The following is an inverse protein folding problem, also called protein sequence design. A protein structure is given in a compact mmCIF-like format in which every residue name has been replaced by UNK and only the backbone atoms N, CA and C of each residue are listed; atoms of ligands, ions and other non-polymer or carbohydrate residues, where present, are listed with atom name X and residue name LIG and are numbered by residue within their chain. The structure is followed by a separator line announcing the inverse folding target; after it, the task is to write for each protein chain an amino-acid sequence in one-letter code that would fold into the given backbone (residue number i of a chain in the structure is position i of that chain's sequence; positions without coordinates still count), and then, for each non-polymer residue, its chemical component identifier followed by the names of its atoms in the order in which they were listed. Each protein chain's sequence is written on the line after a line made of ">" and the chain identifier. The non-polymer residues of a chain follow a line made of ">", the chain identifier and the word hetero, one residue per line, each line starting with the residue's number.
data_IF_088688296146
#
_entry.id   IF_088688296146
#
_cell.length_a   1.000
_cell.length_b   1.000
_cell.length_c   1.000
_cell.angle_alpha   90.00
_cell.angle_beta   90.00
_cell.angle_gamma   90.00
#
_symmetry.space_group_name_H-M   'P 1'
#
loop_
_entity.id
_entity.type
_entity.pdbx_description
1 polymer ?
#
# COMPACT_ATOMS: atom_id res chain seq x y z
N UNK A 1 -0.47 -30.08 2.20
CA UNK A 1 0.88 -29.83 2.04
C UNK A 1 0.75 -29.54 0.33
N UNK A 2 0.38 -27.94 -0.17
CA UNK A 2 0.14 -27.63 -1.31
C UNK A 2 1.70 -26.87 -1.32
N UNK A 3 2.29 -27.05 -2.47
CA UNK A 3 3.67 -26.27 -2.99
C UNK A 3 3.25 -24.99 -3.35
N UNK A 4 3.86 -23.87 -2.58
CA UNK A 4 3.06 -22.47 -3.98
C UNK A 4 3.88 -22.19 -4.86
N UNK A 5 4.38 -22.98 -5.42
CA UNK A 5 5.03 -22.86 -7.11
C UNK A 5 5.50 -24.37 -7.49
N UNK A 6 5.27 -24.78 -9.02
CA UNK A 6 5.33 -25.42 -9.50
C UNK A 6 6.63 -24.98 -10.34
N UNK A 7 7.64 -25.54 -10.91
CA UNK A 7 8.78 -25.34 -11.92
C UNK A 7 8.10 -25.17 -13.33
N UNK A 8 9.22 -24.54 -14.10
CA UNK A 8 8.99 -24.41 -15.27
C UNK A 8 8.55 -25.69 -16.04
N UNK A 9 9.87 -27.13 -15.64
CA UNK A 9 9.49 -28.36 -15.76
C UNK A 9 7.98 -28.74 -15.47
N UNK A 10 7.59 -28.87 -14.26
CA UNK A 10 6.41 -28.88 -13.65
C UNK A 10 5.11 -28.59 -14.58
N UNK A 11 4.61 -27.13 -14.82
CA UNK A 11 3.96 -26.33 -15.62
C UNK A 11 3.71 -27.33 -16.94
N UNK A 12 5.19 -27.13 -17.38
CA UNK A 12 4.80 -27.37 -19.18
C UNK A 12 4.32 -29.17 -18.84
N UNK A 13 4.80 -29.92 -18.23
CA UNK A 13 4.46 -31.69 -17.30
C UNK A 13 2.78 -31.33 -17.58
N UNK A 14 2.62 -30.67 -16.72
CA UNK A 14 1.03 -30.36 -16.48
C UNK A 14 0.31 -30.43 -18.10
N UNK A 15 1.05 -29.09 -18.88
CA UNK A 15 0.00 -28.45 -19.80
C UNK A 15 0.05 -30.07 -21.09
N UNK A 16 1.27 -30.71 -21.00
CA UNK A 16 1.01 -32.25 -21.57
C UNK A 16 0.48 -33.36 -21.30
N UNK A 17 0.25 -33.21 -19.62
CA UNK A 17 -0.96 -34.37 -19.39
C UNK A 17 -2.21 -33.67 -19.65
N UNK A 18 -2.63 -32.20 -19.96
CA UNK A 18 -3.93 -31.97 -20.20
C UNK A 18 -3.56 -32.43 -21.92
N UNK A 19 -3.06 -32.81 -22.44
CA UNK A 19 -3.29 -33.01 -24.00
C UNK A 19 -2.78 -32.06 -25.18
N UNK A 20 -2.27 -30.71 -24.37
CA UNK A 20 -2.08 -29.67 -25.02
C UNK A 20 -0.30 -29.91 -25.83
N UNK A 21 -0.41 -30.09 -26.91
CA UNK A 21 0.89 -30.91 -27.59
C UNK A 21 2.04 -29.12 -27.89
N UNK A 22 2.82 -28.88 -27.04
CA UNK A 22 3.83 -27.83 -27.55
C UNK A 22 4.78 -28.31 -27.95
N UNK A 23 4.91 -27.56 -29.39
CA UNK A 23 6.45 -27.58 -30.11
C UNK A 23 7.45 -27.03 -29.33
N UNK A 24 8.58 -27.10 -29.94
CA UNK A 24 9.81 -26.81 -28.97
C UNK A 24 10.21 -25.49 -29.32
N UNK A 25 9.15 -23.89 -29.78
CA UNK A 25 9.41 -22.87 -30.19
C UNK A 25 8.49 -22.94 -28.75
N UNK A 26 7.00 -23.16 -28.67
CA UNK A 26 6.06 -22.44 -27.40
C UNK A 26 6.59 -23.32 -26.43
N UNK A 27 7.48 -24.59 -26.21
CA UNK A 27 7.96 -24.95 -24.93
C UNK A 27 8.72 -23.44 -24.67
N UNK A 28 9.85 -23.28 -25.69
CA UNK A 28 10.87 -22.01 -24.95
C UNK A 28 10.36 -21.30 -24.75
N UNK A 29 9.43 -20.59 -25.59
CA UNK A 29 8.48 -18.77 -25.37
C UNK A 29 7.64 -19.39 -23.44
N UNK A 30 7.15 -20.55 -23.31
CA UNK A 30 6.25 -20.63 -22.03
C UNK A 30 7.69 -20.52 -21.01
N UNK A 31 8.60 -20.94 -20.94
CA UNK A 31 9.92 -20.91 -20.43
C UNK A 31 10.22 -19.70 -19.95
N UNK A 32 10.72 -19.06 -20.91
CA UNK A 32 11.05 -17.73 -21.10
C UNK A 32 9.87 -16.79 -20.34
N UNK A 33 8.49 -16.67 -20.44
CA UNK A 33 7.28 -16.29 -20.11
C UNK A 33 7.53 -16.89 -18.33
N UNK A 34 7.53 -17.77 -18.29
CA UNK A 34 7.57 -17.63 -16.76
C UNK A 34 8.53 -17.64 -16.06
N UNK A 35 10.06 -17.66 -16.66
CA UNK A 35 11.19 -16.76 -16.08
C UNK A 35 10.91 -14.94 -16.01
N UNK A 36 10.01 -14.36 -16.82
CA UNK A 36 9.85 -13.12 -16.82
C UNK A 36 8.71 -12.97 -15.58
N UNK A 37 7.77 -13.41 -15.29
CA UNK A 37 7.04 -14.00 -14.17
C UNK A 37 7.87 -14.14 -13.28
N UNK A 38 8.43 -15.31 -12.85
CA UNK A 38 9.50 -15.32 -11.36
C UNK A 38 10.47 -14.02 -11.81
N UNK A 39 11.03 -13.55 -12.47
CA UNK A 39 11.69 -12.12 -12.01
C UNK A 39 10.54 -10.90 -11.57
N UNK A 40 9.74 -10.98 -12.51
CA UNK A 40 8.79 -9.99 -12.15
C UNK A 40 8.25 -9.69 -10.47
N UNK A 41 7.95 -11.48 -9.79
CA UNK A 41 7.53 -11.89 -8.59
C UNK A 41 8.87 -11.66 -7.59
N UNK A 42 9.97 -11.64 -7.60
CA UNK A 42 11.28 -10.92 -7.55
C UNK A 42 11.84 -9.77 -7.54
N UNK A 43 11.35 -9.21 -8.55
CA UNK A 43 11.83 -7.65 -8.70
C UNK A 43 10.96 -6.47 -8.01
N UNK A 44 11.60 -5.42 -8.66
CA UNK A 44 11.21 -4.05 -7.97
C UNK A 44 10.66 -3.44 -8.97
N UNK A 45 9.83 -2.36 -8.84
CA UNK A 45 9.00 -1.30 -9.73
C UNK A 45 9.25 -0.02 -9.20
N UNK A 46 9.11 0.95 -10.38
CA UNK A 46 9.72 2.07 -10.08
C UNK A 46 8.80 2.91 -10.81
N UNK A 47 7.30 3.16 -10.15
CA UNK A 47 6.25 4.41 -11.11
C UNK A 47 6.34 5.59 -10.57
N UNK A 48 6.50 6.54 -12.25
CA UNK A 48 6.27 7.92 -11.55
C UNK A 48 4.53 8.50 -11.39
N UNK A 49 4.18 8.85 -10.49
CA UNK A 49 2.88 9.43 -10.77
C UNK A 49 2.56 11.21 -10.66
N UNK A 50 2.12 11.98 -11.05
CA UNK A 50 1.91 13.22 -11.42
C UNK A 50 0.12 13.73 -11.57
N UNK A 51 -0.43 14.38 -11.40
CA UNK A 51 -1.74 14.98 -11.77
C UNK A 51 -1.74 15.13 -13.26
N UNK A 52 -0.99 15.86 -13.43
CA UNK A 52 -1.36 16.22 -15.06
C UNK A 52 -0.90 14.70 -16.12
N UNK A 53 -0.41 13.69 -15.53
CA UNK A 53 -0.05 12.54 -16.42
C UNK A 53 -1.16 12.12 -16.71
N UNK A 54 -0.74 11.11 -16.98
CA UNK A 54 -2.17 10.27 -17.94
C UNK A 54 -1.72 8.29 -17.76
N UNK A 55 -2.74 7.51 -17.05
CA UNK A 55 -2.90 6.09 -16.64
C UNK A 55 -2.73 5.42 -17.67
N UNK A 56 -2.58 6.14 -19.27
CA UNK A 56 -2.17 5.20 -20.46
C UNK A 56 -0.61 5.11 -20.72
N UNK A 57 0.12 5.83 -19.65
CA UNK A 57 1.08 6.15 -19.98
C UNK A 57 2.12 4.80 -19.23
N UNK A 58 3.54 4.52 -19.80
CA UNK A 58 4.10 3.43 -18.99
C UNK A 58 4.12 3.70 -17.40
N UNK A 59 4.22 4.57 -17.15
CA UNK A 59 4.92 5.21 -15.49
C UNK A 59 6.18 5.15 -15.62
N UNK A 60 6.76 4.83 -16.51
CA UNK A 60 8.78 4.33 -15.95
C UNK A 60 9.46 6.12 -15.60
N UNK A 61 8.97 6.69 -16.23
CA UNK A 61 9.71 8.51 -16.43
C UNK A 61 8.87 9.08 -15.65
N UNK A 62 9.34 10.29 -15.46
CA UNK A 62 9.27 11.80 -15.05
C UNK A 62 8.00 12.19 -16.13
N UNK A 63 8.38 12.20 -17.86
CA UNK A 63 8.00 12.59 -18.69
C UNK A 63 6.57 11.67 -18.95
N UNK A 64 6.65 10.41 -18.88
CA UNK A 64 5.30 9.27 -18.84
C UNK A 64 4.88 8.82 -17.60
N UNK A 65 4.80 9.89 -16.87
CA UNK A 65 3.99 9.42 -15.84
C UNK A 65 2.66 9.05 -15.82
N UNK A 66 2.38 7.82 -14.25
CA UNK A 66 0.88 7.89 -14.91
C UNK A 66 0.11 8.84 -14.00
N UNK A 67 -1.17 8.98 -13.97
CA UNK A 67 -1.81 10.32 -13.43
C UNK A 67 -2.23 9.71 -12.50
N UNK A 68 -3.10 8.27 -11.86
CA UNK A 68 -3.64 8.17 -10.81
C UNK A 68 -2.48 7.14 -9.25
N UNK A 69 -2.71 7.26 -8.36
CA UNK A 69 -1.80 6.30 -7.41
C UNK A 69 -2.61 4.69 -7.51
N UNK A 70 -4.13 4.93 -8.00
CA UNK A 70 -4.38 3.40 -8.43
C UNK A 70 -4.27 2.79 -9.63
N UNK A 71 -3.57 3.26 -10.78
CA UNK A 71 -2.89 2.72 -11.65
C UNK A 71 -1.78 2.38 -11.03
N UNK A 72 -0.81 3.30 -10.44
CA UNK A 72 0.29 2.60 -10.25
C UNK A 72 0.48 1.50 -9.20
N UNK A 73 -0.93 1.63 -8.62
CA UNK A 73 -0.80 0.05 -7.30
C UNK A 73 -1.43 -0.94 -8.39
N UNK A 74 -2.32 -1.31 -9.35
CA UNK A 74 -2.52 -2.52 -10.21
C UNK A 74 -1.32 -2.69 -10.38
N UNK A 75 -0.50 -1.39 -10.98
CA UNK A 75 1.28 -2.22 -11.95
C UNK A 75 1.92 -2.61 -10.88
N UNK A 76 1.40 -2.27 -9.62
CA UNK A 76 2.61 -2.86 -8.35
C UNK A 76 1.84 -4.69 -8.26
N UNK A 77 1.02 -5.06 -8.86
CA UNK A 77 0.39 -6.24 -8.88
C UNK A 77 1.46 -7.46 -9.36
N UNK A 78 1.77 -8.00 -8.47
CA UNK A 78 3.12 -9.26 -8.80
C UNK A 78 4.34 -9.09 -8.82
N UNK A 79 4.75 -7.80 -8.46
CA UNK A 79 6.25 -7.66 -7.84
C UNK A 79 6.42 -7.73 -6.34
N UNK A 80 7.39 -7.86 -6.29
CA UNK A 80 8.28 -8.25 -4.69
C UNK A 80 8.18 -6.67 -4.14
N UNK A 81 8.74 -5.81 -4.74
CA UNK A 81 8.39 -4.53 -3.89
C UNK A 81 7.93 -3.20 -5.53
N UNK A 82 7.49 -2.04 -4.34
CA UNK A 82 7.42 -1.15 -5.84
C UNK A 82 7.53 0.43 -5.28
N UNK A 83 8.54 1.05 -5.79
CA UNK A 83 8.45 2.32 -5.37
C UNK A 83 7.38 3.34 -6.31
N UNK A 84 6.47 4.30 -5.54
CA UNK A 84 5.71 4.94 -6.42
C UNK A 84 6.47 6.77 -5.98
N UNK A 85 6.58 6.92 -7.31
CA UNK A 85 7.54 8.55 -7.16
C UNK A 85 6.36 9.82 -7.53
N UNK A 86 6.17 10.71 -6.49
CA UNK A 86 5.24 11.54 -6.26
C UNK A 86 5.96 12.82 -7.30
N UNK A 87 5.74 13.21 -8.39
CA UNK A 87 6.03 14.54 -9.27
C UNK A 87 5.29 15.36 -8.55
N UNK A 88 4.13 15.55 -8.40
CA UNK A 88 2.82 16.60 -7.56
C UNK A 88 2.03 16.01 -6.44
N UNK A 89 1.44 16.88 -5.95
CA UNK A 89 0.36 16.45 -4.48
C UNK A 89 -0.79 15.41 -5.45
N UNK A 90 -1.55 14.40 -5.12
CA UNK A 90 -2.12 13.80 -5.63
C UNK A 90 -3.81 13.86 -4.25
N UNK A 91 -4.97 13.72 -4.77
CA UNK A 91 -5.85 13.54 -4.22
C UNK A 91 -6.39 12.24 -4.59
N UNK A 92 -6.96 11.26 -3.63
CA UNK A 92 -7.27 9.89 -3.82
C UNK A 92 -8.95 10.23 -3.15
N UNK A 93 -9.62 10.15 -4.29
CA UNK A 93 -11.39 10.25 -4.16
C UNK A 93 -11.54 8.68 -4.00
N UNK A 94 -11.26 7.74 -4.45
CA UNK A 94 -11.48 6.44 -4.41
C UNK A 94 -10.72 5.06 -3.61
N UNK A 95 -11.43 4.09 -3.35
CA UNK A 95 -10.81 3.20 -2.34
C UNK A 95 -9.46 2.99 -3.39
N UNK A 96 -7.69 2.65 -2.72
CA UNK A 96 -7.26 2.24 -3.70
C UNK A 96 -7.37 0.32 -3.44
N UNK A 97 -6.85 -0.14 -4.35
CA UNK A 97 -7.09 -1.62 -4.72
C UNK A 97 -6.31 -2.22 -3.97
N UNK A 98 -6.63 -3.59 -3.19
CA UNK A 98 -5.79 -4.26 -2.42
C UNK A 98 -4.34 -4.57 -2.85
N UNK A 99 -3.18 -4.83 -2.46
CA UNK A 99 -2.15 -4.89 -2.83
C UNK A 99 -1.23 -5.87 -2.08
N UNK A 100 -2.02 -7.22 -2.66
CA UNK A 100 -1.54 -8.13 -1.77
C UNK A 100 0.26 -8.91 -1.91
N UNK A 101 0.86 -9.25 -1.43
CA UNK A 101 2.32 -9.64 -1.49
C UNK A 101 3.27 -8.86 -2.00
N UNK A 102 2.81 -7.72 -1.99
CA UNK A 102 3.93 -6.26 -2.57
C UNK A 102 4.41 -5.33 -1.36
N UNK A 103 5.47 -4.92 -1.49
CA UNK A 103 5.79 -3.98 -0.44
C UNK A 103 5.70 -2.31 -1.13
N UNK A 104 5.10 -1.64 -0.52
CA UNK A 104 4.62 -0.42 -1.31
C UNK A 104 5.72 0.46 -0.53
N UNK A 105 6.63 1.28 -1.66
CA UNK A 105 6.74 2.94 -0.72
C UNK A 105 6.80 4.11 -1.67
N UNK A 106 6.29 5.10 -0.98
CA UNK A 106 5.92 6.41 -1.42
C UNK A 106 6.95 7.22 -1.05
N UNK A 107 7.41 7.70 -2.35
CA UNK A 107 8.69 8.83 -2.56
C UNK A 107 7.93 10.33 -2.75
N UNK A 108 8.26 11.60 -2.26
CA UNK A 108 8.32 12.37 -3.10
C UNK A 108 9.73 13.59 -2.35
N UNK A 109 10.43 12.93 -3.85
CA UNK A 109 12.00 13.37 -3.80
C UNK A 109 12.44 14.54 -4.40
N UNK A 110 13.04 15.43 -3.32
CA UNK A 110 13.35 16.60 -3.10
C UNK A 110 12.51 17.69 -2.71
N UNK A 111 11.18 17.30 -2.45
CA UNK A 111 10.15 18.26 -2.20
C UNK A 111 8.89 16.92 -1.55
N UNK A 112 8.39 17.94 -0.27
CA UNK A 112 7.48 16.88 0.63
C UNK A 112 5.87 17.31 -0.70
N UNK A 113 5.39 15.99 -0.81
CA UNK A 113 4.46 15.93 -1.35
C UNK A 113 3.14 15.43 -0.53
N UNK A 114 1.85 15.68 -1.16
CA UNK A 114 0.43 15.25 -0.07
C UNK A 114 -0.13 14.36 -0.81
N UNK A 115 0.27 13.62 -0.02
CA UNK A 115 -1.67 12.82 -0.56
C UNK A 115 -2.68 13.00 0.13
N UNK A 116 -3.84 13.38 -0.30
CA UNK A 116 -5.04 13.65 0.35
C UNK A 116 -6.48 13.05 -0.50
N UNK A 117 -7.01 12.20 1.43
CA UNK A 117 -7.89 11.37 1.26
C UNK A 117 -9.22 12.37 1.07
N UNK A 118 -9.64 12.35 0.23
CA UNK A 118 -11.45 13.16 -0.05
C UNK A 118 -11.92 12.59 -0.11
N UNK A 119 -12.42 11.47 0.22
CA UNK A 119 -13.65 10.70 -0.19
C UNK A 119 -14.21 10.00 1.12
N UNK A 120 -15.57 9.93 1.08
CA UNK A 120 -15.78 8.69 2.49
C UNK A 120 -16.46 7.43 1.76
N UNK A 121 -16.98 7.04 0.67
CA UNK A 121 -16.75 5.94 0.09
C UNK A 121 -15.75 4.84 0.04
N UNK A 122 -15.40 4.54 1.30
CA UNK A 122 -14.51 3.31 1.55
C UNK A 122 -15.12 2.48 2.25
N UNK A 123 -14.49 1.16 1.73
CA UNK A 123 -14.84 -0.14 2.30
C UNK A 123 -15.29 -0.27 3.90
N UNK A 124 -16.54 -0.79 4.11
CA UNK A 124 -16.82 -1.46 5.99
C UNK A 124 -16.37 -2.46 5.63
N UNK A 125 -15.23 -3.13 6.80
CA UNK A 125 -14.89 -3.90 6.88
C UNK A 125 -16.40 -4.74 7.45
N UNK A 126 -16.13 -6.28 7.52
CA UNK A 126 -17.24 -6.81 8.50
C UNK A 126 -17.96 -6.38 9.89
N UNK A 127 -16.59 -5.44 10.36
CA UNK A 127 -17.22 -4.57 11.67
C UNK A 127 -17.67 -3.11 11.48
N UNK A 128 -17.33 -2.72 10.51
CA UNK A 128 -18.33 -1.28 10.07
C UNK A 128 -17.30 -0.57 9.98
N UNK A 129 -16.11 -0.53 9.89
CA UNK A 129 -15.38 0.55 10.37
C UNK A 129 -15.00 0.92 8.72
N UNK A 130 -14.94 1.98 8.18
CA UNK A 130 -14.62 2.75 6.59
C UNK A 130 -13.42 3.45 7.36
N UNK A 131 -12.52 2.97 5.89
CA UNK A 131 -10.69 3.10 5.99
C UNK A 131 -10.14 3.98 4.94
N UNK A 132 -9.64 4.89 4.96
CA UNK A 132 -9.35 5.66 4.22
C UNK A 132 -8.78 5.45 2.66
N UNK A 133 -7.29 4.27 3.55
CA UNK A 133 -6.34 3.76 2.91
C UNK A 133 -6.00 2.32 3.44
N UNK A 134 -6.76 1.33 2.43
CA UNK A 134 -6.32 -0.26 2.93
C UNK A 134 -5.67 -0.39 1.80
N UNK A 135 -4.38 -1.20 2.41
CA UNK A 135 -3.27 -2.20 1.97
C UNK A 135 -3.97 -3.36 2.89
N UNK A 136 -4.48 -3.83 2.32
CA UNK A 136 -4.87 -5.42 2.85
C UNK A 136 -4.50 -6.52 1.90
N UNK A 137 -3.09 -7.04 2.43
CA UNK A 137 -1.98 -7.61 2.08
C UNK A 137 -0.81 -7.25 1.45
N UNK A 138 -0.43 -6.25 1.95
CA UNK A 138 1.01 -5.40 1.70
C UNK A 138 1.86 -5.80 2.74
N UNK A 139 2.90 -6.28 2.36
CA UNK A 139 4.03 -7.13 3.10
C UNK A 139 4.88 -5.97 4.04
N UNK A 140 5.30 -4.52 3.63
CA UNK A 140 5.51 -3.27 3.97
C UNK A 140 4.80 -2.30 3.19
N UNK A 141 4.80 -0.85 3.92
CA UNK A 141 4.29 0.31 3.44
C UNK A 141 5.63 1.27 4.10
N UNK A 142 6.02 2.08 2.83
CA UNK A 142 6.99 3.22 3.46
C UNK A 142 6.61 4.47 2.74
N UNK A 143 6.60 5.41 3.79
CA UNK A 143 6.65 7.03 3.25
C UNK A 143 7.78 7.93 3.44
N UNK A 144 8.16 8.06 2.45
CA UNK A 144 9.19 8.91 2.57
C UNK A 144 8.69 10.55 1.69
N UNK A 145 9.15 11.95 2.83
CA UNK A 145 8.88 12.64 2.18
C UNK A 145 7.18 12.78 1.59
N UNK A 146 6.53 12.24 2.23
CA UNK A 146 4.77 12.40 1.84
C UNK A 146 3.81 12.67 3.28
N UNK A 147 3.13 13.77 3.16
CA UNK A 147 2.17 14.08 3.94
C UNK A 147 1.10 13.79 3.52
N UNK A 148 0.26 12.95 4.59
CA UNK A 148 -0.78 12.04 4.89
C UNK A 148 -1.83 13.05 5.12
N UNK A 149 -2.90 13.76 4.02
CA UNK A 149 -3.83 14.66 4.62
C UNK A 149 -5.62 14.26 4.63
N UNK A 150 -5.85 13.78 6.25
CA UNK A 150 -6.90 12.95 5.69
C UNK A 150 -8.05 14.01 5.70
N UNK A 151 -8.61 14.42 4.42
CA UNK A 151 -9.77 15.82 4.25
C UNK A 151 -11.23 15.32 4.67
N UNK A 152 -11.21 14.19 5.19
CA UNK A 152 -12.75 13.43 5.36
C UNK A 152 -13.14 13.90 6.62
N UNK A 153 -14.57 14.75 6.91
CA UNK A 153 -15.20 15.25 7.93
C UNK A 153 -16.20 14.35 8.42
N UNK A 154 -16.65 12.92 7.78
CA UNK A 154 -17.24 11.88 8.45
C UNK A 154 -16.43 11.20 9.56
N UNK A 155 -17.43 11.18 10.78
CA UNK A 155 -17.10 10.87 12.03
C UNK A 155 -17.11 9.01 11.80
N UNK A 156 -15.86 8.82 12.62
CA UNK A 156 -15.63 6.97 12.89
C UNK A 156 -14.63 6.08 11.57
N UNK A 157 -13.98 7.33 10.59
CA UNK A 157 -13.16 7.24 9.91
C UNK A 157 -12.00 6.40 10.28
N UNK A 158 -10.87 5.48 9.84
CA UNK A 158 -9.52 5.45 9.75
C UNK A 158 -8.81 5.58 8.88
N UNK A 159 -7.73 6.69 9.19
CA UNK A 159 -7.39 7.26 7.90
C UNK A 159 -6.09 5.95 7.11
N UNK A 160 -6.13 5.10 8.00
CA UNK A 160 -4.85 4.38 6.78
C UNK A 160 -4.74 2.74 8.02
N UNK A 161 -5.08 1.37 6.99
CA UNK A 161 -4.88 0.58 7.82
C UNK A 161 -4.32 -0.35 6.77
N UNK A 162 -3.69 -1.06 7.54
CA UNK A 162 -2.85 -2.52 6.99
C UNK A 162 -3.83 -3.67 7.44
N UNK A 163 -4.52 -4.66 6.86
CA UNK A 163 -4.58 -5.84 6.69
C UNK A 163 -4.11 -7.06 7.19
N UNK A 164 -2.35 -6.90 6.86
CA UNK A 164 -1.87 -7.92 7.12
C UNK A 164 -0.32 -7.81 7.31
N UNK A 165 0.67 -8.77 8.03
CA UNK A 165 1.55 -8.54 8.33
C UNK A 165 2.72 -7.92 7.52
N UNK A 166 3.68 -7.25 8.19
CA UNK A 166 4.21 -6.34 7.72
C UNK A 166 5.14 -4.89 8.73
N UNK A 167 5.99 -4.58 7.87
CA UNK A 167 6.29 -2.83 8.97
C UNK A 167 5.90 -1.77 8.28
N UNK A 168 5.42 -0.70 8.84
CA UNK A 168 5.04 0.56 8.56
C UNK A 168 6.37 1.81 8.73
N UNK A 169 6.40 2.18 8.23
CA UNK A 169 7.72 3.23 8.16
C UNK A 169 7.40 4.47 7.40
N UNK A 170 7.65 5.67 8.49
CA UNK A 170 8.05 6.81 7.99
C UNK A 170 8.92 8.33 8.28
N UNK A 171 9.39 8.67 7.23
CA UNK A 171 10.85 9.39 7.11
C UNK A 171 10.00 10.80 6.63
N UNK A 172 10.18 11.67 7.48
CA UNK A 172 9.86 13.47 6.99
C UNK A 172 8.58 13.51 6.85
N UNK A 173 7.48 13.06 7.19
CA UNK A 173 6.08 12.89 7.19
C UNK A 173 5.63 13.90 8.09
N UNK A 174 4.66 14.55 7.27
CA UNK A 174 3.68 15.04 8.30
C UNK A 174 2.40 14.75 8.13
N UNK A 175 1.40 14.58 9.22
CA UNK A 175 0.18 14.09 8.79
C UNK A 175 -0.96 15.12 9.11
N UNK A 176 -1.83 14.85 8.64
CA UNK A 176 -3.00 16.69 9.32
C UNK A 176 -4.45 15.55 8.75
N UNK A 177 -5.24 16.11 9.93
CA UNK A 177 -6.63 15.89 9.59
C UNK A 177 -7.55 16.91 9.45
N UNK A 178 -8.84 16.78 9.09
CA UNK A 178 -9.51 18.09 8.48
C UNK A 178 -10.50 18.28 9.47
N UNK A 179 -10.79 17.55 10.22
CA UNK A 179 -12.02 17.55 11.34
C UNK A 179 -11.46 16.18 12.40
N UNK A 180 -11.93 16.75 13.77
CA UNK A 180 -11.33 16.42 15.16
C UNK A 180 -12.25 15.12 15.80
N UNK A 181 -12.89 14.94 14.72
CA UNK A 181 -14.30 13.99 14.64
C UNK A 181 -13.64 12.34 13.74
N UNK A 182 -12.50 12.44 13.24
CA UNK A 182 -12.04 11.48 11.99
C UNK A 182 -11.40 10.78 13.34
N UNK A 183 -10.93 9.46 13.03
CA UNK A 183 -10.72 8.10 13.76
C UNK A 183 -9.17 7.99 13.54
N UNK A 184 -8.64 7.48 14.44
CA UNK A 184 -6.61 6.89 14.55
C UNK A 184 -6.17 7.03 13.11
N UNK A 185 -5.05 7.12 13.24
CA UNK A 185 -3.79 7.24 12.33
C UNK A 185 -3.95 5.32 11.69
N UNK A 186 -4.14 4.75 11.91
CA UNK A 186 -3.29 2.90 11.87
C UNK A 186 -4.11 2.17 12.69
N UNK A 187 -5.23 1.08 11.97
CA UNK A 187 -5.63 -0.02 12.37
C UNK A 187 -4.47 -1.30 11.69
N UNK A 188 -4.48 -2.25 12.50
CA UNK A 188 -3.82 -3.16 11.31
C UNK A 188 -3.90 -4.76 12.69
N UNK A 189 -4.52 -5.21 12.61
CA UNK A 189 -4.88 -6.66 13.26
C UNK A 189 -3.53 -7.23 13.35
N UNK A 190 -2.80 -7.14 12.48
CA UNK A 190 -1.44 -8.16 12.50
C UNK A 190 -0.43 -6.92 11.95
N UNK A 191 0.02 -6.33 12.15
CA UNK A 191 0.98 -5.30 12.41
C UNK A 191 2.28 -6.02 12.90
N UNK A 192 3.49 -5.65 12.25
CA UNK A 192 4.56 -6.24 13.17
C UNK A 192 5.58 -5.39 13.55
N UNK A 193 5.46 -3.93 12.88
CA UNK A 193 6.07 -2.69 13.69
C UNK A 193 5.52 -1.71 12.99
N UNK A 194 5.38 0.00 13.79
CA UNK A 194 5.60 0.93 13.73
C UNK A 194 7.53 1.16 13.06
N UNK A 195 7.87 1.90 12.45
CA UNK A 195 8.97 2.81 12.92
C UNK A 195 9.34 4.34 11.94
N UNK A 196 9.51 5.32 12.43
CA UNK A 196 9.33 6.86 12.36
C UNK A 196 10.81 7.33 12.77
N UNK A 197 10.86 8.20 11.34
CA UNK A 197 12.31 9.38 11.63
C UNK A 197 11.34 10.49 11.41
N UNK A 198 11.03 11.40 11.71
CA UNK A 198 10.94 12.69 11.62
C UNK A 198 8.83 13.13 11.26
N UNK A 199 8.33 12.05 12.30
CA UNK A 199 6.75 12.08 12.14
C UNK A 199 6.20 12.98 12.82
N UNK A 200 5.50 13.70 12.09
CA UNK A 200 4.84 15.39 12.84
C UNK A 200 3.08 15.15 12.94
N UNK A 201 2.71 15.80 13.69
CA UNK A 201 0.80 15.54 13.50
C UNK A 201 0.63 17.05 13.75
N UNK A 202 -0.19 17.73 12.30
CA UNK A 202 -0.55 19.18 12.48
C UNK A 202 -2.19 19.14 12.78
N UNK A 203 -2.45 20.09 13.71
CA UNK A 203 -3.70 20.25 13.69
C UNK A 203 -3.79 19.99 15.02
N UNK A 204 -3.87 20.62 16.54
CA UNK A 204 -3.97 20.33 17.67
C UNK A 204 -4.90 19.58 18.19
N UNK A 205 -6.20 19.76 17.60
CA UNK A 205 -7.36 19.77 18.13
C UNK A 205 -8.62 19.00 18.27
N UNK A 206 -7.79 17.27 17.68
CA UNK A 206 -8.09 16.16 17.66
C UNK A 206 -7.21 15.16 18.20
N UNK A 207 -8.11 15.64 19.77
CA UNK A 207 -7.15 14.62 20.99
C UNK A 207 -6.23 13.65 20.43
N UNK A 208 -5.02 13.38 20.63
CA UNK A 208 -4.07 12.81 20.10
C UNK A 208 -4.67 11.26 20.12
N UNK A 209 -5.22 10.66 19.15
CA UNK A 209 -5.51 9.30 19.05
C UNK A 209 -4.68 8.40 18.07
N UNK A 210 -3.06 8.31 18.28
CA UNK A 210 -2.66 7.34 17.81
C UNK A 210 -2.79 6.00 18.33
N UNK A 211 -3.45 5.29 17.50
CA UNK A 211 -4.09 3.72 18.08
C UNK A 211 -2.91 3.07 17.27
N UNK A 212 -2.28 1.34 18.21
CA UNK A 212 -1.67 0.40 17.20
C UNK A 212 -2.12 -0.35 17.92
N UNK A 213 -2.55 -1.54 16.81
CA UNK A 213 -2.61 -3.00 17.19
C UNK A 213 -3.63 -3.01 17.55
N UNK A 214 -5.02 -2.57 17.42
CA UNK A 214 -6.17 -3.05 17.87
C UNK A 214 -6.46 -4.35 17.31
N UNK A 215 -6.44 -5.67 18.09
CA UNK A 215 -7.19 -6.59 17.64
C UNK A 215 -8.78 -6.80 16.54
N UNK A 216 -8.57 -7.87 16.00
CA UNK A 216 -9.74 -8.24 14.82
C UNK A 216 -11.21 -8.50 16.40
N UNK A 217 -11.82 -7.32 15.47
CA UNK A 217 -13.18 -7.18 16.20
C UNK A 217 -12.84 -6.25 17.98
N UNK A 218 -11.36 -5.93 18.10
CA UNK A 218 -11.63 -4.93 19.51
C UNK A 218 -12.67 -3.36 18.79
N UNK A 219 -13.10 -2.53 19.52
CA UNK A 219 -13.41 -1.79 19.30
C UNK A 219 -12.89 -0.43 19.56
N UNK A 220 -12.78 0.10 17.72
CA UNK A 220 -11.56 1.00 17.55
C UNK A 220 -12.12 2.68 18.24
N UNK A 221 -12.96 2.40 19.00
CA UNK A 221 -13.57 3.94 19.71
C UNK A 221 -12.77 3.50 21.52
N UNK A 222 -12.54 2.72 21.80
CA UNK A 222 -11.38 2.27 23.28
C UNK A 222 -10.49 2.84 22.66
N UNK A 223 -10.13 3.83 23.70
CA UNK A 223 -8.42 4.10 23.91
C UNK A 223 -8.02 3.41 24.08
N UNK A 224 -6.96 2.67 23.80
CA UNK A 224 -5.80 2.17 23.83
C UNK A 224 -4.36 3.07 23.66
N UNK A 225 -3.98 3.20 25.30
CA UNK A 225 -3.10 3.96 25.26
C UNK A 225 -1.46 3.47 24.90
N UNK A 226 -0.62 4.80 24.33
CA UNK A 226 0.35 4.12 23.56
C UNK A 226 1.31 3.73 24.65
N UNK A 227 1.93 2.40 24.65
CA UNK A 227 2.41 1.48 25.58
C UNK A 227 4.06 1.82 25.09
N UNK A 228 4.48 2.73 24.75
CA UNK A 228 5.86 3.34 24.61
C UNK A 228 6.63 2.22 25.65
N UNK A 229 7.42 1.06 24.53
CA UNK A 229 8.58 0.40 25.76
C UNK A 229 9.93 0.94 25.54
N UNK A 230 9.92 2.44 26.22
CA UNK A 230 11.22 3.31 26.89
C UNK A 230 11.23 2.61 28.17
N UNK A 231 12.25 1.45 27.96
CA UNK A 231 12.92 1.38 28.87
C UNK A 231 13.79 2.46 29.00
N UNK A 232 13.86 3.17 29.70
CA UNK A 232 14.88 4.74 30.42
C UNK A 232 15.97 3.62 30.99
N UNK A 233 16.92 4.30 29.86
CA UNK A 233 17.94 4.44 30.69
C UNK A 233 18.87 5.98 31.12
#
# INVERSE_FOLDING_TARGET
>A
MYRSSLSAKEIATVIAGEGITLDETKHNQLQLAMFKIVQRYNGSLGLHVNVAGNDANDGLTPATALQTINEALVRSLGYKQSTIVLGSDITITEAPIPVNGTRISFNGPGVQRNITFASSSWTTDPDGTKRTLGFLGAYDLNFDRINIINNVTESGLTAVCLGSGGFVSFTNVNYYVASPSVRPMFWGGNLTGITSNNLNFGNTDAAGRFLVNVPAGGDPNTIWPWRSNRTSM
#
